data_IF_279922564623
#
_entry.id   IF_279922564623
#
_cell.length_a   1.000
_cell.length_b   1.000
_cell.length_c   1.000
_cell.angle_alpha   90.00
_cell.angle_beta   90.00
_cell.angle_gamma   90.00
#
_symmetry.space_group_name_H-M   'P 1'
#
loop_
_entity.id
_entity.type
_entity.pdbx_description
1 polymer ?
#
# COMPACT_ATOMS: atom_id res chain seq x y z
N UNK A 1 0.50 -2.29 19.61
CA UNK A 1 1.25 -3.29 20.92
C UNK A 1 2.39 -4.03 19.20
N UNK A 2 3.11 -4.37 19.56
CA UNK A 2 4.31 -4.61 18.31
C UNK A 2 4.06 -6.24 18.18
N UNK A 3 4.16 -6.45 16.79
CA UNK A 3 4.06 -7.71 15.93
C UNK A 3 5.40 -8.26 16.81
N UNK A 4 5.80 -9.46 17.24
CA UNK A 4 6.77 -10.09 17.74
C UNK A 4 6.89 -10.56 16.60
N UNK A 5 8.47 -11.06 16.78
CA UNK A 5 9.40 -11.83 15.86
C UNK A 5 8.69 -13.62 16.04
N UNK A 6 8.20 -14.25 15.27
CA UNK A 6 7.82 -15.76 14.90
C UNK A 6 8.80 -16.64 15.81
N UNK A 7 8.94 -17.51 16.07
CA UNK A 7 9.52 -18.61 17.38
C UNK A 7 9.97 -19.37 16.31
N UNK A 8 11.12 -19.84 16.51
CA UNK A 8 11.88 -20.72 15.67
C UNK A 8 11.25 -22.39 15.46
N UNK A 9 10.49 -22.22 16.49
CA UNK A 9 9.79 -24.33 16.22
C UNK A 9 8.21 -23.92 15.83
N UNK A 10 8.48 -25.12 15.48
CA UNK A 10 6.87 -25.59 14.89
C UNK A 10 5.98 -25.30 15.22
N UNK A 11 4.63 -24.16 14.96
CA UNK A 11 3.65 -23.93 15.01
C UNK A 11 2.26 -24.39 14.56
N UNK A 12 2.23 -25.33 15.25
CA UNK A 12 0.75 -25.91 14.70
C UNK A 12 -0.44 -24.94 15.31
N UNK A 13 -1.18 -24.66 13.79
CA UNK A 13 -1.91 -24.06 14.42
C UNK A 13 -3.42 -25.08 14.53
N UNK A 14 -5.01 -24.01 14.63
CA UNK A 14 -6.25 -25.12 15.04
C UNK A 14 -6.89 -24.87 13.41
N UNK A 15 -7.76 -25.69 12.91
CA UNK A 15 -8.26 -25.47 11.59
C UNK A 15 -9.85 -24.79 11.56
N UNK A 16 -10.33 -23.66 11.21
CA UNK A 16 -11.69 -23.24 11.19
C UNK A 16 -12.29 -23.58 9.77
N UNK A 17 -12.93 -24.24 10.14
CA UNK A 17 -13.68 -24.49 8.80
C UNK A 17 -15.31 -23.97 8.61
N UNK A 18 -14.87 -23.89 7.19
CA UNK A 18 -16.00 -23.02 6.66
C UNK A 18 -16.61 -23.31 5.85
N UNK A 19 -18.09 -23.21 5.67
CA UNK A 19 -18.96 -24.76 5.53
C UNK A 19 -18.72 -24.09 3.90
N UNK A 20 -19.60 -24.86 2.76
CA UNK A 20 -19.37 -24.93 1.47
C UNK A 20 -21.06 -23.95 1.24
N UNK A 21 -20.87 -23.39 0.22
CA UNK A 21 -22.30 -22.38 0.11
C UNK A 21 -22.00 -20.67 0.99
N UNK A 22 -21.24 -21.05 1.62
CA UNK A 22 -20.50 -19.38 2.52
C UNK A 22 -20.60 -18.63 2.07
N UNK A 23 -21.35 -17.41 2.48
CA UNK A 23 -21.76 -15.82 1.32
C UNK A 23 -20.22 -15.12 1.96
N UNK A 24 -19.43 -14.82 0.87
CA UNK A 24 -17.92 -13.66 0.88
C UNK A 24 -18.33 -12.48 0.62
N UNK A 25 -18.24 -11.73 1.09
CA UNK A 25 -17.65 -9.99 0.46
C UNK A 25 -16.37 -9.62 -0.09
N UNK A 26 -16.42 -8.49 -0.96
CA UNK A 26 -14.93 -8.20 -1.54
C UNK A 26 -15.15 -7.35 -2.03
N UNK A 27 -14.26 -5.88 -1.77
CA UNK A 27 -13.79 -4.91 -2.44
C UNK A 27 -12.67 -5.22 -3.28
N UNK A 28 -13.03 -4.64 -4.88
CA UNK A 28 -11.83 -4.48 -6.08
C UNK A 28 -12.12 -3.91 -6.45
N UNK A 29 -11.11 -3.58 -7.29
CA UNK A 29 -10.48 -2.82 -8.46
C UNK A 29 -11.60 -3.03 -9.90
N UNK A 30 -12.39 -2.54 -10.22
CA UNK A 30 -12.98 -3.18 -12.02
C UNK A 30 -12.05 -3.46 -12.58
N UNK A 31 -10.97 -3.50 -12.75
CA UNK A 31 -10.00 -4.45 -13.75
C UNK A 31 -9.47 -5.47 -13.41
N UNK A 32 -10.05 -6.05 -12.31
CA UNK A 32 -10.46 -7.12 -12.14
C UNK A 32 -10.74 -7.92 -11.76
N UNK A 33 -11.18 -9.10 -12.00
CA UNK A 33 -12.28 -9.55 -11.71
C UNK A 33 -12.79 -10.30 -10.32
N UNK A 34 -13.64 -10.18 -9.95
CA UNK A 34 -14.17 -10.24 -8.35
C UNK A 34 -13.76 -11.95 -7.62
N UNK A 35 -13.63 -13.24 -8.80
CA UNK A 35 -13.10 -14.17 -8.06
C UNK A 35 -11.90 -14.46 -8.11
N UNK A 36 -10.61 -13.31 -9.17
CA UNK A 36 -9.64 -13.13 -9.83
C UNK A 36 -8.56 -13.18 -8.27
N UNK A 37 -7.88 -14.25 -7.90
CA UNK A 37 -6.73 -13.61 -6.98
C UNK A 37 -5.72 -12.84 -7.74
N UNK A 38 -5.14 -11.71 -6.51
CA UNK A 38 -3.94 -11.43 -6.75
C UNK A 38 -2.98 -11.91 -7.00
N UNK A 39 -2.20 -12.20 -8.46
CA UNK A 39 -0.91 -12.90 -8.73
C UNK A 39 0.52 -11.74 -8.05
N UNK A 40 0.27 -11.01 -8.09
CA UNK A 40 1.65 -9.65 -7.62
C UNK A 40 2.08 -10.47 -6.13
N UNK A 41 3.21 -10.58 -6.20
CA UNK A 41 4.10 -10.82 -5.00
C UNK A 41 5.14 -9.68 -4.43
N UNK A 42 4.34 -9.36 -3.38
CA UNK A 42 4.45 -8.41 -2.66
C UNK A 42 6.04 -8.13 -1.81
N UNK A 43 6.42 -7.03 -1.64
CA UNK A 43 7.52 -6.81 -1.41
C UNK A 43 7.98 -7.65 0.20
N UNK A 44 8.45 -8.55 0.81
CA UNK A 44 8.79 -9.06 1.91
C UNK A 44 8.55 -7.99 2.92
N UNK A 45 9.08 -6.76 2.57
CA UNK A 45 9.27 -6.23 3.67
C UNK A 45 8.95 -4.53 3.67
N UNK A 46 8.94 -4.53 2.50
CA UNK A 46 7.80 -2.99 1.98
C UNK A 46 6.44 -3.46 1.45
N UNK A 47 5.54 -2.39 1.53
CA UNK A 47 4.28 -3.01 0.39
C UNK A 47 3.55 -3.80 1.35
N UNK A 48 2.22 -4.00 0.42
CA UNK A 48 1.48 -5.28 0.51
C UNK A 48 0.29 -5.04 1.71
N UNK A 49 -0.56 -6.06 1.79
CA UNK A 49 -1.41 -6.07 2.44
C UNK A 49 -0.82 -7.23 4.04
N UNK A 50 -1.47 -7.40 4.68
CA UNK A 50 -1.07 -7.84 5.98
C UNK A 50 -0.36 -9.53 5.63
N UNK A 51 -1.49 -10.66 4.84
CA UNK A 51 -0.56 -11.60 4.46
C UNK A 51 -0.30 -12.00 3.21
N UNK A 52 -0.05 -10.72 2.13
CA UNK A 52 0.36 -11.14 0.72
C UNK A 52 1.48 -12.12 0.55
N UNK A 53 1.68 -12.56 -0.44
CA UNK A 53 2.44 -13.35 -0.90
C UNK A 53 4.03 -12.53 -0.76
N UNK A 54 4.92 -13.25 -0.50
CA UNK A 54 6.67 -12.79 -0.86
C UNK A 54 7.35 -13.09 -1.97
N UNK A 55 8.56 -12.15 -2.29
CA UNK A 55 9.45 -13.38 -2.79
C UNK A 55 10.11 -14.63 -2.44
N UNK A 56 10.03 -14.99 -1.09
CA UNK A 56 9.98 -15.97 -0.22
C UNK A 56 9.38 -17.03 -0.58
N UNK A 57 7.99 -16.63 -0.71
CA UNK A 57 6.54 -17.73 -0.26
C UNK A 57 5.95 -16.64 -1.32
N UNK A 58 5.69 -16.89 -2.68
CA UNK A 58 5.26 -16.28 -3.93
C UNK A 58 3.64 -17.44 -3.87
N UNK A 59 2.78 -16.38 -3.37
CA UNK A 59 0.96 -17.04 -3.93
C UNK A 59 0.64 -16.12 -4.26
N UNK A 60 -0.32 -16.22 -5.06
CA UNK A 60 -1.87 -15.47 -5.41
C UNK A 60 -2.67 -15.21 -4.08
N UNK A 61 -3.31 -14.00 -3.70
CA UNK A 61 -4.03 -14.33 -2.63
C UNK A 61 -5.49 -13.35 -3.15
N UNK A 62 -6.22 -13.76 -1.83
CA UNK A 62 -7.89 -12.82 -2.14
C UNK A 62 -8.24 -12.83 -0.71
N UNK A 63 -8.64 -11.60 -0.73
CA UNK A 63 -9.38 -11.03 0.66
C UNK A 63 -10.69 -10.93 0.32
N UNK A 64 -11.43 -11.18 1.53
CA UNK A 64 -12.49 -10.76 1.51
C UNK A 64 -12.91 -11.37 2.95
N UNK A 65 -14.60 -10.56 3.35
CA UNK A 65 -15.38 -10.25 4.68
C UNK A 65 -16.60 -11.49 4.40
N UNK A 66 -16.92 -11.89 5.78
CA UNK A 66 -18.51 -12.46 5.87
C UNK A 66 -19.54 -11.42 5.92
N UNK A 67 -19.27 -9.60 5.84
CA UNK A 67 -19.96 -8.92 5.14
C UNK A 67 -19.76 -7.78 4.22
N UNK A 68 -20.55 -7.33 3.82
CA UNK A 68 -20.52 -6.25 3.16
C UNK A 68 -19.84 -4.95 3.41
N UNK A 69 -20.29 -4.43 4.60
CA UNK A 69 -19.71 -3.62 5.64
C UNK A 69 -18.29 -3.98 6.17
N UNK A 70 -17.88 -4.90 6.55
CA UNK A 70 -17.08 -5.74 7.18
C UNK A 70 -15.85 -5.35 5.34
N UNK A 71 -16.14 -6.10 4.30
CA UNK A 71 -15.25 -6.30 3.43
C UNK A 71 -15.06 -4.32 2.82
N UNK A 72 -16.05 -3.75 2.91
CA UNK A 72 -15.73 -2.04 2.77
C UNK A 72 -15.13 -1.30 3.57
N UNK A 73 -15.28 -1.23 4.93
CA UNK A 73 -15.24 -0.55 6.09
C UNK A 73 -13.57 -0.90 5.99
N UNK A 74 -12.67 -2.09 6.13
CA UNK A 74 -11.54 -2.68 6.07
C UNK A 74 -10.72 -2.38 5.08
N UNK A 75 -11.41 -1.97 3.82
CA UNK A 75 -10.52 -1.34 2.51
C UNK A 75 -10.84 -0.02 2.67
N UNK A 76 -11.64 0.82 3.11
CA UNK A 76 -11.91 2.38 3.40
C UNK A 76 -11.70 3.26 4.48
N UNK A 77 -11.65 2.42 5.60
CA UNK A 77 -11.39 2.95 6.89
C UNK A 77 -10.10 3.11 7.19
N UNK A 78 -9.89 2.03 6.77
CA UNK A 78 -7.94 1.78 7.64
C UNK A 78 -7.03 3.32 7.84
N UNK A 79 -7.09 4.02 6.83
CA UNK A 79 -6.36 5.37 6.99
C UNK A 79 -6.88 6.74 7.61
N UNK A 80 -8.56 6.72 7.58
CA UNK A 80 -9.55 7.64 7.95
C UNK A 80 -9.85 7.72 9.48
N UNK A 81 -9.31 8.72 10.02
CA UNK A 81 -9.65 8.93 11.11
C UNK A 81 -11.09 9.76 11.20
N UNK A 82 -11.30 10.29 12.77
CA UNK A 82 -12.54 10.42 12.95
C UNK A 82 -12.04 12.04 13.06
N UNK A 83 -12.92 13.08 12.29
CA UNK A 83 -12.75 14.82 12.71
C UNK A 83 -13.19 14.75 14.13
N UNK A 84 -13.14 16.39 14.27
CA UNK A 84 -13.69 16.65 15.55
C UNK A 84 -14.98 16.38 15.93
N UNK A 85 -15.57 16.32 14.89
CA UNK A 85 -16.95 15.94 14.74
C UNK A 85 -17.32 14.68 15.02
N UNK A 86 -16.73 13.45 15.16
CA UNK A 86 -16.92 12.45 15.38
C UNK A 86 -17.15 11.86 14.17
N UNK A 87 -16.92 11.90 12.90
CA UNK A 87 -17.60 11.88 11.26
C UNK A 87 -16.20 11.55 10.82
N UNK A 88 -15.92 9.97 9.86
CA UNK A 88 -14.82 9.71 9.12
C UNK A 88 -15.31 10.32 7.88
N UNK A 89 -14.78 11.35 7.38
CA UNK A 89 -14.64 11.46 5.76
C UNK A 89 -14.30 11.27 5.12
N UNK A 90 -14.63 10.55 4.20
CA UNK A 90 -14.10 9.23 2.84
C UNK A 90 -13.81 10.36 1.73
N UNK A 91 -12.71 10.63 1.00
CA UNK A 91 -12.73 10.98 -0.26
C UNK A 91 -13.32 10.39 -1.32
N UNK A 92 -13.98 10.61 -2.21
CA UNK A 92 -14.71 9.79 -3.48
C UNK A 92 -13.69 9.04 -4.71
N UNK A 93 -12.43 9.18 -4.42
CA UNK A 93 -11.07 9.31 -5.09
C UNK A 93 -10.77 7.26 -4.51
N UNK A 94 -11.03 7.16 -3.33
CA UNK A 94 -11.18 5.67 -2.29
C UNK A 94 -11.79 4.69 -3.21
N UNK A 95 -13.22 5.33 -3.44
CA UNK A 95 -14.00 4.35 -3.91
C UNK A 95 -14.05 4.25 -5.14
N UNK A 96 -13.25 4.84 -5.76
CA UNK A 96 -13.86 5.40 -7.01
C UNK A 96 -13.19 4.18 -7.67
N UNK A 97 -13.27 3.61 -9.07
CA UNK A 97 -13.23 2.49 -9.93
C UNK A 97 -13.41 0.88 -9.40
N UNK A 98 -13.81 1.21 -8.34
CA UNK A 98 -13.95 -0.32 -6.89
C UNK A 98 -15.34 -0.62 -7.11
N UNK A 99 -15.77 -1.82 -6.60
CA UNK A 99 -16.60 -2.90 -7.27
C UNK A 99 -16.69 -3.53 -6.29
N UNK A 100 -18.09 -3.93 -5.59
CA UNK A 100 -18.50 -4.55 -3.86
C UNK A 100 -18.75 -5.98 -4.61
N UNK A 101 -18.09 -6.70 -4.86
CA UNK A 101 -18.78 -8.21 -4.90
C UNK A 101 -19.71 -9.30 -3.94
N UNK A 102 -20.15 -9.91 -4.22
CA UNK A 102 -20.60 -11.40 -3.07
C UNK A 102 -20.76 -12.32 -3.97
N UNK A 103 -19.43 -13.43 -3.43
CA UNK A 103 -19.00 -14.77 -3.77
C UNK A 103 -19.69 -15.85 -3.27
N UNK A 104 -19.65 -17.05 -3.61
CA UNK A 104 -19.91 -18.08 -2.45
C UNK A 104 -18.92 -19.07 -3.10
N UNK A 105 -18.52 -19.99 -1.55
CA UNK A 105 -17.59 -21.21 -1.47
C UNK A 105 -18.41 -21.95 -2.39
N UNK A 106 -17.46 -22.63 -3.02
CA UNK A 106 -18.55 -23.97 -3.97
C UNK A 106 -18.27 -25.02 -3.15
N UNK A 107 -17.63 -25.29 -2.40
CA UNK A 107 -16.68 -26.56 -1.52
C UNK A 107 -16.46 -25.98 0.25
N UNK A 108 -15.94 -26.80 1.07
CA UNK A 108 -15.58 -26.36 2.70
C UNK A 108 -14.14 -25.91 2.64
N UNK A 109 -13.69 -24.79 3.25
CA UNK A 109 -12.56 -24.17 3.50
C UNK A 109 -12.21 -24.52 5.01
N UNK A 110 -10.62 -25.07 4.71
CA UNK A 110 -10.32 -25.27 5.78
C UNK A 110 -9.25 -23.99 5.92
N UNK A 111 -9.87 -23.15 7.15
CA UNK A 111 -8.25 -21.68 7.78
C UNK A 111 -8.13 -22.04 8.78
N UNK A 112 -6.83 -21.44 8.90
CA UNK A 112 -6.14 -20.78 10.03
C UNK A 112 -6.81 -20.32 10.90
N UNK A 113 -7.21 -21.22 12.17
CA UNK A 113 -8.08 -19.71 12.83
C UNK A 113 -6.96 -19.21 13.77
N UNK A 114 -7.07 -17.64 13.26
CA UNK A 114 -6.68 -16.61 14.26
C UNK A 114 -7.45 -15.91 14.90
N UNK A 115 -8.64 -16.17 15.53
CA UNK A 115 -9.94 -15.56 15.76
C UNK A 115 -9.86 -15.56 17.09
N UNK A 116 -9.58 -15.79 17.49
CA UNK A 116 -8.99 -15.78 19.48
C UNK A 116 -7.62 -15.91 20.11
N UNK A 117 -7.77 -15.27 21.34
CA UNK A 117 -6.15 -15.06 22.40
C UNK A 117 -5.71 -16.43 22.19
N UNK A 118 -7.14 -17.38 22.52
CA UNK A 118 -6.51 -19.22 22.25
C UNK A 118 -5.76 -19.28 20.62
N UNK A 119 -6.53 -19.19 19.85
CA UNK A 119 -6.21 -19.53 18.80
C UNK A 119 -4.37 -18.86 18.32
N UNK A 120 -4.49 -17.74 18.63
CA UNK A 120 -3.28 -17.02 18.46
C UNK A 120 -2.38 -17.69 19.47
N UNK A 121 -2.52 -17.75 20.38
CA UNK A 121 -1.36 -18.53 21.19
C UNK A 121 -1.21 -19.69 20.36
N UNK A 122 -1.89 -21.05 20.43
CA UNK A 122 -1.23 -22.29 19.87
C UNK A 122 -0.47 -22.12 19.07
N UNK A 123 -0.27 -20.73 18.02
CA UNK A 123 0.64 -20.94 16.34
C UNK A 123 1.92 -19.28 17.40
N UNK A 124 2.25 -19.40 18.78
CA UNK A 124 2.84 -18.40 18.82
C UNK A 124 2.75 -17.10 19.01
N UNK A 125 1.33 -16.90 18.77
CA UNK A 125 1.19 -15.11 18.66
C UNK A 125 0.55 -14.55 19.41
N UNK A 126 0.53 -13.21 19.19
CA UNK A 126 -0.73 -12.54 20.38
C UNK A 126 -1.60 -11.71 19.45
N UNK A 127 -2.40 -11.37 19.80
CA UNK A 127 -3.56 -9.91 18.76
C UNK A 127 -2.51 -8.96 18.18
N UNK A 128 -1.19 -8.98 18.39
CA UNK A 128 -0.47 -8.16 17.65
C UNK A 128 -0.63 -8.24 16.24
N UNK A 129 -0.19 -9.66 15.94
CA UNK A 129 -0.53 -10.08 14.98
C UNK A 129 -1.55 -9.80 13.68
N UNK A 130 -2.81 -9.95 14.31
CA UNK A 130 -4.14 -9.71 13.62
C UNK A 130 -4.29 -8.13 13.94
N UNK A 131 -4.15 -7.52 14.60
CA UNK A 131 -4.11 -5.94 15.10
C UNK A 131 -3.26 -5.29 14.41
N UNK A 132 -1.95 -5.54 13.88
CA UNK A 132 -0.97 -4.91 13.52
C UNK A 132 -1.35 -3.60 12.35
N UNK A 133 -0.75 -2.26 12.53
CA UNK A 133 -1.11 -1.23 11.61
C UNK A 133 -0.21 -1.74 10.25
N UNK A 134 -0.05 -0.92 9.06
CA UNK A 134 0.73 -1.24 8.21
C UNK A 134 1.93 -1.30 7.86
N UNK A 135 2.65 -0.48 8.98
CA UNK A 135 3.89 -0.47 8.81
C UNK A 135 4.38 -1.60 9.95
N UNK A 136 4.15 -2.50 9.88
CA UNK A 136 3.99 -4.07 10.46
C UNK A 136 3.82 -5.07 9.86
N UNK A 137 3.22 -4.92 8.50
CA UNK A 137 2.79 -5.58 7.57
C UNK A 137 3.88 -6.68 7.44
N UNK A 138 5.19 -6.20 6.90
CA UNK A 138 6.47 -6.90 6.72
C UNK A 138 6.33 -8.01 7.48
N UNK A 139 6.43 -7.84 8.91
CA UNK A 139 6.31 -8.67 9.78
C UNK A 139 5.30 -9.48 9.99
N UNK A 140 4.23 -9.44 9.67
CA UNK A 140 2.48 -10.23 9.69
C UNK A 140 3.35 -11.12 8.15
N UNK A 141 3.50 -10.58 7.31
CA UNK A 141 3.71 -11.03 6.11
C UNK A 141 4.83 -12.51 6.23
N UNK A 142 5.73 -12.06 6.75
CA UNK A 142 6.87 -12.74 7.70
C UNK A 142 5.63 -14.07 8.51
N UNK A 143 5.45 -13.55 9.04
CA UNK A 143 4.74 -14.65 10.09
C UNK A 143 3.19 -15.67 9.37
N UNK A 144 3.19 -15.13 7.74
CA UNK A 144 2.25 -15.34 6.85
C UNK A 144 3.23 -16.76 5.81
N UNK A 145 4.30 -16.83 6.24
CA UNK A 145 5.06 -17.62 4.98
C UNK A 145 5.61 -18.81 6.16
N UNK A 146 5.88 -18.25 7.34
CA UNK A 146 5.78 -19.33 8.60
C UNK A 146 4.76 -20.11 8.49
N UNK A 147 3.64 -19.69 9.02
CA UNK A 147 2.30 -20.16 9.39
C UNK A 147 1.85 -21.04 7.93
N UNK A 148 2.18 -20.91 7.01
CA UNK A 148 1.81 -21.37 5.44
C UNK A 148 2.56 -22.72 5.70
N UNK A 149 4.05 -22.45 5.77
CA UNK A 149 4.75 -23.47 6.19
C UNK A 149 4.71 -24.82 7.17
N UNK A 150 4.67 -24.32 8.29
CA UNK A 150 3.99 -25.36 9.73
C UNK A 150 2.61 -25.68 9.51
N UNK A 151 1.90 -25.16 8.21
CA UNK A 151 0.29 -25.73 8.02
C UNK A 151 -0.17 -25.79 6.72
N UNK A 152 0.41 -26.69 6.09
CA UNK A 152 0.45 -27.07 5.06
C UNK A 152 -1.29 -27.24 4.32
N UNK A 153 -2.01 -28.13 5.21
CA UNK A 153 -3.61 -28.05 4.63
C UNK A 153 -4.04 -26.70 5.03
N UNK A 154 -3.94 -25.86 5.22
CA UNK A 154 -4.50 -24.19 4.99
C UNK A 154 -4.44 -23.44 4.21
N UNK A 155 -6.04 -23.39 3.75
CA UNK A 155 -6.22 -23.14 2.38
C UNK A 155 -6.38 -21.17 2.72
N UNK A 156 -6.19 -20.63 3.61
CA UNK A 156 -6.24 -19.32 4.17
C UNK A 156 -6.25 -19.14 5.49
N UNK A 157 -6.27 -17.86 6.10
CA UNK A 157 -6.37 -17.93 7.17
C UNK A 157 -7.26 -16.82 7.45
N UNK A 158 -8.24 -16.95 9.11
CA UNK A 158 -9.68 -15.81 9.34
C UNK A 158 -8.79 -15.10 10.74
N UNK A 159 -9.36 -14.06 10.59
CA UNK A 159 -9.37 -12.97 11.95
C UNK A 159 -10.55 -12.16 12.05
N UNK A 160 -10.84 -11.63 13.33
CA UNK A 160 -11.57 -10.71 13.53
C UNK A 160 -11.32 -9.32 12.93
N UNK A 161 -12.30 -8.53 12.32
CA UNK A 161 -12.16 -7.14 11.85
C UNK A 161 -12.41 -6.46 12.72
N UNK A 162 -11.58 -5.33 12.88
CA UNK A 162 -11.24 -4.52 14.01
C UNK A 162 -12.47 -3.28 13.68
N UNK A 163 -12.64 -3.13 12.22
CA UNK A 163 -13.42 -1.92 12.00
C UNK A 163 -15.28 -2.27 12.20
N UNK A 164 -15.20 -3.70 12.98
CA UNK A 164 -16.73 -4.23 12.38
C UNK A 164 -16.74 -5.93 13.25
N UNK A 165 -16.08 -5.10 14.53
CA UNK A 165 -16.56 -6.80 15.55
C UNK A 165 -17.88 -6.90 15.88
N UNK A 166 -18.46 -8.32 15.66
CA UNK A 166 -17.47 -8.92 15.76
C UNK A 166 -17.15 -10.01 14.53
N UNK A 167 -17.08 -9.51 13.24
CA UNK A 167 -17.40 -10.31 11.86
C UNK A 167 -16.04 -9.98 11.28
N UNK A 168 -15.95 -11.41 10.86
CA UNK A 168 -14.45 -11.86 10.32
C UNK A 168 -14.11 -11.78 8.85
N UNK A 169 -12.82 -11.19 8.57
CA UNK A 169 -12.58 -11.12 7.11
C UNK A 169 -11.46 -12.88 7.69
N UNK A 170 -11.24 -12.64 5.92
CA UNK A 170 -10.30 -13.76 5.63
C UNK A 170 -9.83 -13.45 4.13
N UNK A 171 -8.39 -13.90 4.23
CA UNK A 171 -7.32 -14.22 3.33
C UNK A 171 -7.11 -15.94 2.59
N UNK A 172 -7.44 -15.75 1.07
CA UNK A 172 -7.41 -17.46 0.39
C UNK A 172 -6.09 -16.99 -0.08
N UNK A 173 -5.54 -18.41 0.31
CA UNK A 173 -4.71 -18.65 -1.04
C UNK A 173 -4.34 -19.52 -2.21
N UNK A 174 -4.29 -18.81 -2.99
CA UNK A 174 -4.80 -19.19 -4.96
C UNK A 174 -4.07 -20.42 -4.98
N UNK A 175 -2.75 -20.78 -4.29
CA UNK A 175 -1.84 -21.78 -4.91
C UNK A 175 -2.17 -22.74 -4.00
N UNK A 176 -3.48 -23.14 -2.92
CA UNK A 176 -3.86 -24.00 -2.35
C UNK A 176 -5.41 -23.74 -2.25
N UNK A 177 -6.15 -23.35 -2.64
CA UNK A 177 -7.59 -23.13 -3.44
C UNK A 177 -7.42 -23.59 -5.03
N UNK A 178 -8.97 -24.51 -5.14
CA UNK A 178 -9.07 -25.00 -6.72
C UNK A 178 -9.37 -23.45 -7.43
N UNK A 179 -9.25 -23.62 -8.67
CA UNK A 179 -10.15 -22.57 -9.42
C UNK A 179 -11.03 -22.13 -9.51
N UNK A 180 -12.38 -23.06 -8.66
CA UNK A 180 -13.34 -22.78 -8.89
C UNK A 180 -13.71 -22.45 -7.07
N UNK A 181 -12.94 -22.45 -6.53
CA UNK A 181 -13.44 -22.11 -4.48
C UNK A 181 -14.21 -21.37 -4.86
N UNK A 182 -14.59 -20.41 -5.34
CA UNK A 182 -15.67 -19.03 -5.34
C UNK A 182 -16.17 -18.88 -7.02
N UNK A 183 -17.40 -18.81 -6.62
CA UNK A 183 -18.50 -18.41 -7.38
C UNK A 183 -19.03 -16.78 -7.25
N UNK A 184 -18.80 -15.96 -8.67
CA UNK A 184 -19.44 -14.65 -8.54
C UNK A 184 -20.96 -14.88 -8.50
N UNK A 185 -21.82 -14.15 -7.37
CA UNK A 185 -23.20 -14.13 -7.01
C UNK A 185 -23.66 -13.14 -7.75
N UNK A 186 -23.17 -12.01 -7.42
CA UNK A 186 -23.51 -10.44 -8.03
C UNK A 186 -22.02 -9.63 -7.73
N UNK A 187 -21.68 -9.00 -8.10
CA UNK A 187 -20.93 -7.44 -8.55
C UNK A 187 -21.26 -6.09 -9.10
N UNK A 188 -21.12 -5.06 -8.48
CA UNK A 188 -21.95 -3.58 -8.62
C UNK A 188 -20.60 -3.11 -8.13
N UNK A 189 -20.56 -1.42 -8.99
CA UNK A 189 -19.69 -0.22 -8.76
C UNK A 189 -20.22 -0.24 -7.32
N UNK A 190 -19.19 0.40 -7.02
CA UNK A 190 -19.48 1.17 -5.23
C UNK A 190 -19.25 2.62 -5.62
N UNK A 191 -20.17 2.83 -5.81
CA UNK A 191 -21.04 4.51 -5.54
C UNK A 191 -21.41 5.05 -4.16
N UNK A 192 -20.75 6.31 -3.63
CA UNK A 192 -21.89 6.92 -2.77
C UNK A 192 -22.29 6.85 -1.94
N UNK A 193 -23.69 6.66 -2.41
CA UNK A 193 -24.91 5.63 -1.79
C UNK A 193 -24.75 4.50 -1.15
N UNK A 194 -24.54 3.87 -2.11
CA UNK A 194 -24.04 2.87 -1.48
C UNK A 194 -23.07 2.36 -0.48
N UNK A 195 -22.16 2.91 -0.30
CA UNK A 195 -20.88 3.28 0.44
C UNK A 195 -21.74 3.82 1.75
N UNK A 196 -21.78 4.98 1.74
CA UNK A 196 -22.59 5.35 2.84
C UNK A 196 -23.70 4.74 3.80
N UNK A 197 -24.32 4.28 2.52
CA UNK A 197 -25.67 3.15 3.63
C UNK A 197 -24.45 2.08 4.21
N UNK A 198 -23.89 1.22 3.61
CA UNK A 198 -23.46 0.42 4.48
C UNK A 198 -21.93 0.59 5.90
N UNK A 199 -21.61 2.01 5.83
CA UNK A 199 -21.11 2.74 6.62
C UNK A 199 -21.44 3.66 7.72
N UNK A 200 -22.75 3.85 7.56
CA UNK A 200 -23.33 4.92 8.39
C UNK A 200 -23.22 4.30 9.99
N UNK A 201 -22.87 2.62 10.06
CA UNK A 201 -22.65 2.16 11.39
C UNK A 201 -21.27 2.73 12.38
N UNK A 202 -20.47 2.69 11.05
CA UNK A 202 -19.16 3.54 11.35
C UNK A 202 -18.87 4.89 11.35
N UNK A 203 -20.16 5.84 11.10
CA UNK A 203 -20.53 7.59 11.65
C UNK A 203 -19.47 7.70 10.43
N UNK A 204 -19.02 7.02 9.29
CA UNK A 204 -18.16 7.62 8.41
C UNK A 204 -19.61 7.88 6.63
N UNK A 205 -18.51 8.77 6.05
CA UNK A 205 -19.64 9.52 4.88
C UNK A 205 -18.62 9.83 3.93
N UNK A 206 -18.72 9.35 2.65
CA UNK A 206 -18.18 9.44 1.16
C UNK A 206 -18.70 10.97 1.18
N UNK A 207 -17.54 12.22 1.43
CA UNK A 207 -17.75 13.45 0.60
C UNK A 207 -18.11 13.39 -0.53
N UNK A 208 -19.10 14.30 -0.87
CA UNK A 208 -20.12 14.85 -2.00
C UNK A 208 -18.75 14.90 -3.09
N UNK A 209 -18.66 14.57 -4.19
CA UNK A 209 -17.99 15.22 -5.42
C UNK A 209 -17.98 16.26 -4.89
N UNK A 210 -16.73 16.63 -4.42
CA UNK A 210 -16.29 18.01 -4.68
C UNK A 210 -16.23 18.56 -5.80
N UNK A 211 -16.54 19.69 -6.56
CA UNK A 211 -16.05 20.29 -8.18
C UNK A 211 -14.54 20.16 -7.69
N UNK A 212 -14.02 19.58 -8.82
CA UNK A 212 -11.70 19.96 -8.61
C UNK A 212 -11.96 21.19 -8.17
N UNK A 213 -11.01 21.25 -7.17
CA UNK A 213 -10.52 22.77 -6.55
C UNK A 213 -10.20 23.32 -7.77
N UNK A 214 -11.33 24.21 -7.64
CA UNK A 214 -10.99 25.37 -8.75
C UNK A 214 -10.46 25.35 -9.74
N UNK A 215 -9.87 25.68 -10.59
CA UNK A 215 -8.88 25.35 -11.72
C UNK A 215 -7.69 26.06 -10.93
N UNK A 216 -6.53 25.54 -10.79
CA UNK A 216 -5.44 25.81 -10.55
C UNK A 216 -5.02 26.98 -11.68
N UNK A 217 -4.65 28.35 -11.11
CA UNK A 217 -4.25 29.66 -11.26
C UNK A 217 -4.89 29.31 -12.59
N UNK A 218 -6.60 30.16 -13.12
CA UNK A 218 -7.03 30.03 -14.42
C UNK A 218 -6.25 30.74 -14.80
N UNK A 219 -5.11 31.01 -15.64
CA UNK A 219 -4.26 31.46 -17.09
C UNK A 219 -3.55 30.50 -17.67
N UNK A 220 -4.35 29.11 -18.24
CA UNK A 220 -3.62 28.02 -18.65
C UNK A 220 -4.81 28.19 -19.84
N UNK A 221 -4.99 28.94 -21.02
CA UNK A 221 -5.91 28.73 -22.17
C UNK A 221 -6.27 26.79 -22.08
N UNK A 222 -7.35 26.42 -22.44
CA UNK A 222 -7.42 25.18 -22.62
C UNK A 222 -7.27 25.14 -24.02
N UNK A 223 -6.09 24.32 -24.16
CA UNK A 223 -5.90 24.02 -25.65
C UNK A 223 -6.31 22.60 -25.96
N UNK A 224 -7.09 22.69 -27.11
CA UNK A 224 -7.47 21.23 -27.60
C UNK A 224 -7.17 20.17 -27.32
N UNK A 225 -7.04 18.99 -26.80
CA UNK A 225 -6.05 17.72 -26.89
C UNK A 225 -5.34 17.48 -28.45
N UNK A 226 -4.56 17.67 -28.34
CA UNK A 226 -3.51 17.45 -30.16
C UNK A 226 -4.39 16.11 -30.32
N UNK A 227 -5.17 16.57 -31.35
CA UNK A 227 -5.22 15.35 -32.03
C UNK A 227 -4.37 14.37 -32.34
N UNK A 228 -4.07 13.17 -32.16
CA UNK A 228 -2.98 12.10 -32.16
C UNK A 228 -2.45 11.86 -33.61
N UNK A 229 -1.92 12.92 -33.90
CA UNK A 229 -1.32 13.17 -35.30
C UNK A 229 0.27 11.66 -35.60
N UNK A 230 -0.62 10.50 -36.26
CA UNK A 230 0.43 9.54 -36.45
C UNK A 230 1.57 9.47 -35.66
N UNK A 231 1.99 9.80 -34.45
CA UNK A 231 3.38 10.07 -33.61
C UNK A 231 4.01 8.60 -33.91
N UNK A 232 5.24 8.67 -34.28
CA UNK A 232 6.30 8.04 -34.32
C UNK A 232 6.14 6.85 -33.23
N UNK A 233 6.27 5.60 -33.63
CA UNK A 233 5.85 4.74 -32.75
C UNK A 233 6.86 4.14 -31.54
N UNK A 234 6.79 4.78 -30.39
CA UNK A 234 7.49 4.81 -29.19
C UNK A 234 7.45 6.24 -28.23
N UNK A 235 7.61 7.01 -28.88
CA UNK A 235 7.65 8.93 -28.53
C UNK A 235 6.62 9.04 -27.81
N UNK A 236 4.97 8.54 -27.61
CA UNK A 236 3.95 8.66 -27.60
C UNK A 236 3.66 9.53 -26.18
N UNK A 237 3.06 9.89 -25.67
CA UNK A 237 2.50 9.91 -24.29
C UNK A 237 2.08 8.81 -23.20
N UNK A 238 1.76 7.82 -23.86
CA UNK A 238 0.57 6.14 -23.67
C UNK A 238 2.22 5.36 -23.00
N UNK A 239 2.97 5.37 -24.41
CA UNK A 239 4.06 4.92 -24.03
C UNK A 239 5.09 5.23 -22.96
N UNK A 240 5.37 6.08 -22.73
CA UNK A 240 6.02 7.29 -21.80
C UNK A 240 5.13 7.11 -20.18
N UNK A 241 4.12 7.43 -19.97
CA UNK A 241 3.17 6.88 -19.33
C UNK A 241 2.97 5.56 -18.68
N UNK A 242 3.05 4.78 -19.34
CA UNK A 242 3.61 3.26 -19.31
C UNK A 242 4.62 2.52 -18.56
N UNK A 243 6.08 3.61 -19.42
CA UNK A 243 7.33 3.13 -18.93
C UNK A 243 7.56 3.95 -17.50
N UNK A 244 6.96 4.83 -17.19
CA UNK A 244 7.40 5.54 -15.89
C UNK A 244 6.46 6.60 -15.15
N UNK A 245 5.11 5.16 -14.94
CA UNK A 245 4.59 6.10 -13.79
C UNK A 245 4.23 5.36 -12.77
N UNK A 246 4.66 4.04 -12.89
CA UNK A 246 5.70 3.17 -11.59
C UNK A 246 6.93 3.65 -10.93
N UNK A 247 8.09 4.26 -11.63
CA UNK A 247 8.82 4.82 -11.40
C UNK A 247 8.89 6.80 -10.51
N UNK A 248 7.86 7.67 -11.43
CA UNK A 248 7.32 8.41 -10.37
C UNK A 248 6.45 8.46 -8.93
N UNK A 249 5.79 7.18 -8.66
CA UNK A 249 5.31 6.87 -7.50
C UNK A 249 6.33 6.63 -6.56
N UNK A 250 7.01 5.97 -6.71
CA UNK A 250 8.35 5.50 -6.31
C UNK A 250 9.76 6.80 -5.15
N UNK A 251 9.04 7.30 -6.25
CA UNK A 251 10.33 8.84 -5.84
C UNK A 251 9.27 9.53 -5.26
N UNK A 252 7.93 9.99 -5.56
CA UNK A 252 6.98 10.52 -4.51
C UNK A 252 6.96 10.06 -3.22
N UNK A 253 6.94 8.70 -3.26
CA UNK A 253 6.70 8.11 -1.94
C UNK A 253 7.58 8.30 -0.93
N UNK A 254 9.07 8.27 -1.31
CA UNK A 254 10.23 8.46 -1.17
C UNK A 254 9.85 9.35 -0.04
N UNK A 255 9.47 10.70 0.05
CA UNK A 255 9.22 12.03 0.97
C UNK A 255 8.22 11.79 2.22
N UNK A 256 6.73 11.39 1.49
CA UNK A 256 5.76 10.77 2.73
C UNK A 256 5.68 9.85 3.61
N UNK A 257 6.04 8.99 2.35
CA UNK A 257 5.57 7.62 3.45
C UNK A 257 4.19 7.23 3.07
N UNK A 258 4.04 7.55 1.85
CA UNK A 258 1.82 7.64 1.91
C UNK A 258 1.73 7.08 0.48
N UNK A 259 1.59 6.09 0.14
CA UNK A 259 1.47 5.08 -1.13
C UNK A 259 0.53 5.53 -2.03
N UNK A 260 -1.05 5.96 -1.38
CA UNK A 260 -2.14 6.34 -1.70
C UNK A 260 -1.94 7.73 -2.33
N UNK A 261 -1.32 8.64 -1.31
CA UNK A 261 -0.55 9.90 -1.82
C UNK A 261 0.06 10.42 -3.02
N UNK A 262 1.19 9.51 -3.40
CA UNK A 262 2.06 9.31 -3.90
C UNK A 262 1.92 8.91 -5.40
N UNK A 263 0.61 7.94 -5.29
CA UNK A 263 -0.06 7.29 -6.32
C UNK A 263 -1.14 8.30 -7.31
N UNK A 264 -1.78 9.29 -6.42
CA UNK A 264 -2.83 10.35 -6.67
C UNK A 264 -2.13 11.25 -7.54
N UNK A 265 -0.84 11.64 -6.15
CA UNK A 265 0.09 12.89 -6.52
C UNK A 265 0.68 12.68 -8.54
N UNK A 266 0.73 11.20 -8.59
CA UNK A 266 1.22 10.99 -9.86
C UNK A 266 0.47 11.21 -10.70
N UNK A 267 -0.49 10.53 -10.79
CA UNK A 267 -1.82 10.84 -11.58
C UNK A 267 -2.23 11.86 -12.13
N UNK A 268 -2.05 12.57 -11.12
CA UNK A 268 -2.72 14.63 -11.18
C UNK A 268 -1.11 14.97 -12.24
N UNK A 269 0.05 14.41 -12.14
CA UNK A 269 1.45 15.12 -12.84
C UNK A 269 1.34 14.56 -13.98
N UNK A 270 0.87 13.33 -14.13
CA UNK A 270 0.66 12.77 -15.46
C UNK A 270 -0.59 13.12 -16.02
N UNK A 271 -1.66 13.64 -16.09
CA UNK A 271 -2.68 14.66 -16.47
C UNK A 271 -2.21 15.63 -16.68
N UNK A 272 -1.67 16.23 -16.08
CA UNK A 272 -1.09 17.66 -16.66
C UNK A 272 0.33 17.75 -17.50
N UNK A 273 0.97 16.17 -17.40
CA UNK A 273 1.71 15.99 -18.66
C UNK A 273 1.21 15.86 -20.12
N UNK A 274 -0.09 15.51 -19.72
CA UNK A 274 -0.30 15.17 -21.10
C UNK A 274 -1.46 15.84 -21.60
N UNK A 275 -1.83 17.10 -21.02
CA UNK A 275 -1.99 18.40 -21.58
C UNK A 275 -1.44 19.36 -22.05
N UNK A 276 -0.40 18.93 -21.61
CA UNK A 276 1.21 19.85 -22.01
C UNK A 276 2.48 18.74 -22.56
N UNK A 277 1.82 17.80 -23.39
CA UNK A 277 2.72 16.74 -23.97
C UNK A 277 3.84 17.53 -25.13
N UNK A 278 3.66 18.37 -25.90
CA UNK A 278 4.53 19.16 -27.09
C UNK A 278 5.45 19.18 -25.85
N UNK A 279 4.91 20.26 -24.78
CA UNK A 279 6.25 20.80 -23.91
C UNK A 279 6.89 19.75 -23.17
N UNK A 280 6.33 18.78 -23.02
CA UNK A 280 7.39 17.38 -21.96
C UNK A 280 8.02 16.41 -22.81
N UNK A 281 7.51 16.14 -23.99
CA UNK A 281 7.76 15.68 -25.21
C UNK A 281 9.17 16.64 -25.25
N UNK A 282 9.48 17.61 -25.51
CA UNK A 282 10.57 18.70 -26.36
C UNK A 282 11.72 18.70 -24.65
N UNK A 283 10.88 18.34 -23.65
CA UNK A 283 11.76 18.41 -22.00
C UNK A 283 12.77 17.80 -22.12
N UNK A 284 14.20 18.18 -21.77
CA UNK A 284 15.30 17.29 -21.59
C UNK A 284 15.26 16.36 -20.94
N UNK A 285 14.59 16.58 -19.48
CA UNK A 285 14.40 15.61 -18.40
C UNK A 285 13.17 15.40 -18.30
N UNK A 286 11.95 14.80 -18.99
CA UNK A 286 10.89 14.50 -18.97
C UNK A 286 10.26 13.88 -18.01
N UNK A 287 10.61 12.62 -17.08
CA UNK A 287 10.83 12.34 -15.96
C UNK A 287 10.88 12.87 -15.08
N UNK A 288 11.91 14.23 -15.04
CA UNK A 288 12.14 15.10 -13.81
C UNK A 288 10.97 16.11 -13.75
N UNK A 289 10.59 16.55 -14.87
CA UNK A 289 9.25 17.62 -15.30
C UNK A 289 8.39 16.93 -14.43
N UNK A 290 7.90 16.09 -14.17
CA UNK A 290 6.25 15.03 -13.90
C UNK A 290 7.02 14.88 -12.73
N UNK A 291 8.06 14.45 -12.44
CA UNK A 291 8.56 14.11 -10.84
C UNK A 291 8.37 15.80 -9.94
N UNK A 292 8.76 16.36 -10.44
CA UNK A 292 8.45 18.10 -10.17
C UNK A 292 6.97 18.94 -9.36
N UNK A 293 6.90 18.41 -10.81
CA UNK A 293 5.51 18.34 -10.50
C UNK A 293 4.12 17.67 -9.65
N UNK A 294 4.29 16.57 -9.31
CA UNK A 294 4.13 15.54 -8.74
C UNK A 294 4.32 15.83 -6.92
N UNK A 295 5.85 16.38 -7.03
CA UNK A 295 6.38 16.99 -5.95
C UNK A 295 5.73 18.33 -5.01
N UNK A 296 5.27 19.36 -6.28
CA UNK A 296 4.59 20.42 -5.88
C UNK A 296 3.04 20.48 -5.45
N UNK A 297 2.57 19.19 -5.79
CA UNK A 297 0.90 18.57 -5.47
C UNK A 297 0.90 17.87 -4.17
N UNK A 298 2.22 17.06 -4.14
CA UNK A 298 2.03 16.61 -2.82
C UNK A 298 2.49 17.45 -1.56
N UNK A 299 3.48 18.83 -1.90
CA UNK A 299 3.40 19.68 -0.59
C UNK A 299 2.34 20.13 -0.38
N UNK A 300 1.83 21.11 -1.75
CA UNK A 300 0.22 21.37 -1.37
C UNK A 300 -1.01 20.60 -0.52
N UNK A 301 -1.01 19.24 -0.53
CA UNK A 301 -2.15 18.67 -0.16
C UNK A 301 -1.60 18.21 1.56
N UNK A 302 -0.03 18.01 1.32
CA UNK A 302 0.00 18.16 3.16
C UNK A 302 0.61 19.54 3.36
N UNK A 303 0.56 21.02 2.88
CA UNK A 303 0.21 21.88 3.70
C UNK A 303 -1.22 22.33 4.06
N UNK A 304 -2.10 21.67 3.09
CA UNK A 304 -3.81 22.11 3.67
C UNK A 304 -3.91 20.76 4.49
N UNK A 305 -3.39 19.68 4.70
CA UNK A 305 -3.65 18.68 6.08
C UNK A 305 -3.34 18.91 7.46
N UNK A 306 -1.78 19.98 7.01
CA UNK A 306 -1.24 20.63 8.07
C UNK A 306 -1.96 21.99 8.81
N UNK A 307 -2.81 22.82 8.15
CA UNK A 307 -3.54 23.47 8.31
C UNK A 307 -5.33 23.04 8.85
N UNK A 308 -5.23 21.73 8.93
CA UNK A 308 -6.40 21.79 9.62
C UNK A 308 -5.65 20.13 10.03
N UNK A 309 -4.70 19.91 11.20
CA UNK A 309 -4.12 19.20 11.89
C UNK A 309 -5.01 18.10 12.33
N UNK A 310 -5.34 16.80 11.53
CA UNK A 310 -6.20 15.77 12.54
C UNK A 310 -4.60 14.95 12.96
N UNK A 311 -5.33 14.78 13.85
CA UNK A 311 -4.00 13.29 14.88
C UNK A 311 -3.91 12.88 14.12
N UNK A 312 -3.34 12.31 13.20
CA UNK A 312 -2.37 11.02 12.69
C UNK A 312 -1.84 10.56 14.17
N UNK A 313 -2.05 9.37 14.47
CA UNK A 313 -1.40 8.59 15.19
C UNK A 313 -0.43 7.33 14.69
N UNK A 314 0.83 8.21 14.49
CA UNK A 314 1.76 7.27 14.24
C UNK A 314 1.93 6.70 12.67
N UNK A 315 1.79 6.77 11.68
CA UNK A 315 2.18 6.22 10.52
C UNK A 315 3.70 6.63 9.95
N UNK A 316 4.61 5.84 10.02
CA UNK A 316 6.19 5.64 9.29
C UNK A 316 6.03 4.54 9.09
N UNK A 317 5.97 3.91 7.93
CA UNK A 317 6.14 2.68 7.40
C UNK A 317 6.70 2.66 5.57
N UNK A 318 7.94 2.45 5.60
CA UNK A 318 8.41 2.98 4.28
C UNK A 318 7.80 2.22 2.94
N UNK A 319 6.90 3.15 1.77
CA UNK A 319 6.03 2.31 0.81
C UNK A 319 6.75 2.31 -0.14
N UNK A 320 7.51 1.61 -0.72
CA UNK A 320 8.71 1.69 -1.82
C UNK A 320 8.33 0.54 -2.55
N UNK A 321 8.25 0.43 -3.89
CA UNK A 321 9.03 -0.85 -4.93
C UNK A 321 9.86 -1.32 -5.02
N UNK A 322 10.39 -2.59 -4.54
CA UNK A 322 12.07 -3.18 -4.40
C UNK A 322 11.76 -3.82 -5.67
N UNK A 323 12.82 -3.51 -6.91
CA UNK A 323 13.45 -4.62 -7.41
C UNK A 323 14.93 -4.84 -6.73
N UNK A 324 15.49 -6.07 -6.69
CA UNK A 324 16.43 -6.71 -6.39
C UNK A 324 17.24 -6.38 -5.09
N UNK A 325 17.10 -6.77 -3.87
CA UNK A 325 18.52 -7.01 -2.88
C UNK A 325 18.33 -8.35 -2.50
N UNK A 326 19.54 -8.31 -2.34
CA UNK A 326 20.42 -9.62 -1.93
C UNK A 326 20.23 -10.54 -0.59
N UNK A 327 19.47 -11.54 -0.62
CA UNK A 327 19.01 -12.87 0.58
C UNK A 327 19.63 -12.61 1.43
N UNK A 328 20.81 -12.61 1.98
CA UNK A 328 22.40 -13.05 2.77
C UNK A 328 21.93 -11.88 4.23
N UNK A 329 21.37 -11.06 4.50
CA UNK A 329 21.03 -10.66 5.84
C UNK A 329 20.19 -10.70 6.49
N UNK A 330 20.06 -11.45 7.61
CA UNK A 330 19.18 -11.77 8.83
C UNK A 330 18.13 -10.81 8.51
N UNK A 331 16.74 -11.16 8.19
CA UNK A 331 15.57 -10.53 8.70
C UNK A 331 15.06 -9.94 9.31
N UNK A 332 15.48 -9.40 10.22
CA UNK A 332 15.73 -9.22 11.91
C UNK A 332 16.50 -7.56 11.65
N UNK A 333 17.65 -7.31 11.46
CA UNK A 333 18.54 -6.23 11.27
C UNK A 333 17.78 -5.15 9.94
N UNK A 334 16.99 -6.08 9.06
CA UNK A 334 16.24 -4.91 7.90
C UNK A 334 14.87 -4.65 8.22
N UNK A 335 14.39 -4.85 9.02
CA UNK A 335 13.17 -4.88 9.51
C UNK A 335 13.41 -3.00 10.78
N UNK A 336 14.29 -3.18 11.87
CA UNK A 336 15.22 -1.93 12.50
C UNK A 336 15.33 -1.00 11.51
N UNK A 337 16.10 -1.23 10.37
CA UNK A 337 16.58 -0.40 9.27
C UNK A 337 15.21 0.32 8.73
N UNK A 338 14.77 -0.33 8.49
CA UNK A 338 13.41 0.12 7.48
C UNK A 338 12.31 1.09 8.55
N UNK A 339 12.06 0.54 9.48
CA UNK A 339 12.01 1.27 11.08
C UNK A 339 12.39 2.93 10.85
N UNK A 340 13.88 2.64 11.24
CA UNK A 340 14.72 3.85 11.41
C UNK A 340 14.50 4.64 10.16
N UNK A 341 14.70 3.93 8.95
CA UNK A 341 14.40 4.97 7.43
C UNK A 341 13.48 6.15 7.57
N UNK A 342 12.01 5.25 8.30
CA UNK A 342 10.65 5.64 8.16
C UNK A 342 10.46 6.59 9.17
N UNK A 343 11.45 7.20 10.09
CA UNK A 343 11.73 8.17 11.09
C UNK A 343 12.44 9.56 10.93
N UNK A 344 13.26 9.05 9.83
CA UNK A 344 14.05 10.34 9.56
C UNK A 344 13.23 11.74 8.70
N UNK A 345 13.26 12.48 9.23
CA UNK A 345 13.31 13.70 8.53
C UNK A 345 13.03 13.96 7.37
N UNK A 346 12.05 14.22 6.54
CA UNK A 346 11.36 13.93 5.57
C UNK A 346 12.03 14.04 4.26
N UNK A 347 13.35 15.80 4.38
CA UNK A 347 14.42 15.59 3.16
C UNK A 347 15.31 15.26 3.42
N UNK A 348 15.79 14.64 4.54
CA UNK A 348 16.51 13.37 4.60
C UNK A 348 16.56 12.22 4.01
N UNK A 349 15.17 11.57 4.59
CA UNK A 349 14.59 9.86 4.26
C UNK A 349 14.33 10.04 2.55
N UNK A 350 13.65 11.31 1.93
CA UNK A 350 13.96 11.87 0.49
C UNK A 350 15.30 11.59 -0.27
N UNK A 351 15.99 12.17 0.27
CA UNK A 351 17.46 11.66 -0.32
C UNK A 351 17.91 10.53 -0.18
N UNK A 352 18.17 9.62 0.77
CA UNK A 352 18.06 8.37 1.45
C UNK A 352 17.47 7.50 0.47
N UNK A 353 16.40 7.13 0.61
CA UNK A 353 15.42 6.14 -0.01
C UNK A 353 16.17 6.71 -1.85
N UNK A 354 15.90 7.64 -2.43
CA UNK A 354 15.61 8.14 -3.61
C UNK A 354 17.68 7.44 -4.18
N UNK A 355 18.40 7.73 -3.10
CA UNK A 355 19.83 7.37 -3.56
C UNK A 355 20.27 6.14 -3.30
N UNK A 356 19.83 5.31 -1.95
CA UNK A 356 19.97 3.65 -1.71
C UNK A 356 19.18 2.95 -2.08
N UNK A 357 18.08 3.19 -2.05
CA UNK A 357 17.05 2.39 -2.48
C UNK A 357 16.72 2.58 -4.17
N UNK A 358 16.44 3.58 -4.57
CA UNK A 358 16.18 3.14 -5.88
C UNK A 358 17.29 3.83 -7.05
N UNK A 359 18.62 4.09 -5.93
CA UNK A 359 19.76 3.26 -7.16
C UNK A 359 19.76 4.74 -7.86
N UNK A 360 19.57 5.89 -7.37
CA UNK A 360 19.78 7.34 -8.43
C UNK A 360 20.90 7.49 -8.14
N UNK A 361 21.62 8.48 -9.06
CA UNK A 361 22.30 9.38 -8.53
C UNK A 361 22.62 10.49 -7.92
N UNK A 362 23.35 10.86 -7.42
CA UNK A 362 23.36 12.34 -6.47
C UNK A 362 23.43 13.71 -7.36
N UNK A 363 23.42 13.40 -8.73
CA UNK A 363 22.85 14.21 -10.15
C UNK A 363 21.08 14.42 -10.19
N UNK A 364 21.08 12.92 -10.09
CA UNK A 364 19.82 12.50 -10.57
C UNK A 364 18.55 13.22 -9.09
N UNK A 365 19.21 12.70 -8.51
CA UNK A 365 18.72 13.26 -6.68
C UNK A 365 18.09 14.73 -6.94
N UNK A 366 19.73 15.43 -7.31
CA UNK A 366 19.50 17.09 -7.57
C UNK A 366 18.51 17.82 -8.02
N UNK A 367 18.80 17.09 -9.36
CA UNK A 367 17.62 17.41 -10.61
C UNK A 367 16.49 17.09 -9.98
N UNK A 368 16.02 16.06 -9.67
CA UNK A 368 14.16 15.48 -8.97
C UNK A 368 14.03 16.29 -8.08
N UNK A 369 14.99 17.08 -7.26
CA UNK A 369 14.26 17.78 -6.07
C UNK A 369 14.64 19.10 -6.08
N UNK A 370 14.94 19.38 -7.46
CA UNK A 370 15.58 20.76 -7.19
C UNK A 370 16.47 21.64 -6.29
N UNK A 371 17.45 20.84 -5.84
CA UNK A 371 18.22 21.21 -4.86
C UNK A 371 19.95 21.24 -5.36
N UNK A 372 21.46 21.82 -4.89
CA UNK A 372 21.79 21.35 -5.07
C UNK A 372 22.73 20.33 -4.71
N UNK A 373 23.66 19.60 -5.46
CA UNK A 373 24.38 18.29 -5.23
C UNK A 373 24.69 18.66 -4.06
N UNK A 374 25.69 19.32 -3.43
CA UNK A 374 26.14 19.66 -2.13
C UNK A 374 24.86 19.61 -1.14
N UNK A 375 23.77 19.88 -1.20
CA UNK A 375 22.58 19.57 -0.12
C UNK A 375 22.35 18.33 -0.52
N UNK A 376 22.51 17.21 -1.44
CA UNK A 376 21.83 15.91 -1.41
C UNK A 376 23.25 15.56 -0.83
N UNK A 377 24.24 15.61 -1.09
CA UNK A 377 25.75 14.63 -0.20
C UNK A 377 25.50 14.99 1.42
N UNK A 378 25.26 16.69 1.81
CA UNK A 378 25.14 16.94 3.17
C UNK A 378 23.64 16.12 3.81
N UNK A 379 22.43 15.80 3.31
CA UNK A 379 21.47 15.29 3.73
C UNK A 379 21.74 13.72 3.85
N UNK A 380 22.78 13.24 2.99
CA UNK A 380 22.86 11.66 2.79
C UNK A 380 24.10 11.75 4.16
N UNK A 381 24.55 12.31 4.36
CA UNK A 381 25.61 12.71 5.48
C UNK A 381 24.53 12.11 6.89
N UNK A 382 23.84 13.22 7.08
CA UNK A 382 23.13 13.17 7.74
C UNK A 382 22.19 12.23 7.98
N UNK A 383 21.47 11.43 7.53
CA UNK A 383 21.08 10.84 7.26
C UNK A 383 21.43 9.24 8.27
N UNK A 384 22.50 8.72 7.01
CA UNK A 384 22.89 7.98 7.54
C UNK A 384 23.96 8.14 8.95
N UNK A 385 23.81 8.93 9.50
CA UNK A 385 24.49 9.55 11.00
C UNK A 385 23.07 9.19 12.35
N UNK A 386 21.51 9.83 11.29
CA UNK A 386 20.77 9.54 12.45
C UNK A 386 20.17 7.96 12.47
N UNK A 387 20.49 7.32 11.14
CA UNK A 387 20.26 5.68 11.04
C UNK A 387 21.26 4.88 12.10
N UNK A 388 22.34 5.39 12.35
CA UNK A 388 23.62 4.69 13.03
C UNK A 388 23.43 4.99 14.49
N UNK A 389 22.88 6.26 14.75
CA UNK A 389 22.33 6.57 16.66
C UNK A 389 21.00 5.45 16.39
N UNK A 390 20.04 6.07 15.26
CA UNK A 390 18.91 4.88 15.92
C UNK A 390 19.00 3.19 15.41
N UNK A 391 19.99 3.05 15.24
CA UNK A 391 20.25 1.52 14.85
C UNK A 391 21.24 0.67 16.43
N UNK A 392 21.95 1.24 16.90
CA UNK A 392 22.70 1.36 18.16
C UNK A 392 23.92 0.24 17.86
N UNK A 393 24.58 -0.34 18.98
CA UNK A 393 25.78 -1.03 18.91
C UNK A 393 25.56 -2.76 18.41
N UNK A 394 24.16 -3.31 18.26
CA UNK A 394 23.84 -4.32 18.11
C UNK A 394 24.64 -4.92 16.83
N UNK A 395 24.84 -3.79 15.79
CA UNK A 395 25.23 -3.97 14.06
C UNK A 395 26.36 -4.59 14.16
N UNK A 396 27.21 -4.10 15.61
CA UNK A 396 28.88 -4.84 14.95
C UNK A 396 28.86 -5.97 15.51
N UNK A 397 28.08 -6.77 16.01
CA UNK A 397 28.27 -8.85 15.64
C UNK A 397 28.25 -9.29 14.45
N UNK A 398 27.58 -8.45 13.19
CA UNK A 398 27.91 -9.13 11.83
C UNK A 398 28.93 -9.05 10.91
N UNK A 399 29.97 -8.66 11.61
CA UNK A 399 31.06 -8.28 10.59
C UNK A 399 32.37 -8.86 10.68
N UNK A 400 32.56 -9.77 10.24
CA UNK A 400 33.42 -10.70 10.47
C UNK A 400 34.11 -10.66 9.66
N UNK A 401 35.35 -10.06 9.16
CA UNK A 401 36.51 -9.79 7.94
C UNK A 401 36.09 -9.38 6.77
#
# INVERSE_FOLDING_TARGET
MSVLRPPSQPLVGEAFRMPEGTSLHRVHHERRGPTAFNPVVENSYFFGERFDGTPEDPYPFLYAALTPETALAETVLRAVPFNEGGVRLIPPQIIAGRRLAELKTTEPLALLDLTSAAALARVGASSALVLADSGEYGRTRAWAALLREHNPWAQGFVWPSFSSHPEHRVVLFGDRCPSNILVEVKSAPLNPMRANNLLRAFRAQVLPPQDPPGPFDEALPFREPPQLAKEKEGDDFVSFFKAHFSQVCRILNARQNDWELAQDAASRAFEIAYRRWPDVCAHPNRVGWVVITGRRILMRVHRIQAKHPVQHLGDTGLNVPCEDLDPAITTVEKVALHAAIGNLARDKRECFVMHYVLHYSVADVADFLQIPPGTVKSRLSAARRDLRDALGHDFRKGGTR
#
